data_IF_777106026209
#
_entry.id   IF_777106026209
#
_cell.length_a   1.000
_cell.length_b   1.000
_cell.length_c   1.000
_cell.angle_alpha   90.00
_cell.angle_beta   90.00
_cell.angle_gamma   90.00
#
_symmetry.space_group_name_H-M   'P 1'
#
loop_
_entity.id
_entity.type
_entity.pdbx_description
1 polymer ?
#
# COMPACT_ATOMS: atom_id res chain seq x y z
N UNK A 1 -10.84 -14.52 12.23
CA UNK A 1 -10.21 -13.66 13.43
C UNK A 1 -9.29 -12.78 13.05
N UNK A 2 -9.30 -12.02 13.31
CA UNK A 2 -7.85 -10.85 12.39
C UNK A 2 -6.78 -10.90 13.80
N UNK A 3 -5.76 -11.43 13.84
CA UNK A 3 -4.57 -11.20 14.71
C UNK A 3 -4.11 -10.06 15.49
N UNK A 4 -4.26 -10.07 16.64
CA UNK A 4 -4.05 -8.76 17.42
C UNK A 4 -3.08 -7.92 17.14
N UNK A 5 -1.82 -8.47 16.40
CA UNK A 5 -0.53 -8.03 15.65
C UNK A 5 -0.76 -7.42 14.54
N UNK A 6 -1.87 -7.54 13.03
CA UNK A 6 -2.28 -7.39 12.20
C UNK A 6 -2.84 -5.39 12.49
N UNK A 7 -4.12 -5.82 13.81
CA UNK A 7 -5.00 -4.89 13.79
C UNK A 7 -4.21 -3.47 14.66
N UNK A 8 -2.75 -3.80 15.33
CA UNK A 8 -1.66 -3.10 15.50
C UNK A 8 -1.33 -2.02 14.97
N UNK A 9 -0.79 -2.77 13.62
CA UNK A 9 0.36 -2.30 12.70
C UNK A 9 -1.10 -0.90 11.37
N UNK A 10 -2.53 -1.47 11.71
CA UNK A 10 -3.71 -1.10 10.67
C UNK A 10 -3.93 0.47 12.07
N UNK A 11 -3.97 0.69 12.99
CA UNK A 11 -3.97 1.60 13.71
C UNK A 11 -3.27 2.32 13.96
N UNK A 12 -1.88 1.90 13.78
CA UNK A 12 -0.79 3.01 14.15
C UNK A 12 -0.58 4.30 13.13
N UNK A 13 -1.31 4.05 11.79
CA UNK A 13 -1.45 5.30 10.16
C UNK A 13 -2.94 5.40 10.76
N UNK A 14 -4.01 4.96 11.45
CA UNK A 14 -5.11 6.16 11.80
C UNK A 14 -4.38 7.22 12.63
N UNK A 15 -3.73 6.63 13.74
CA UNK A 15 -3.73 7.44 14.91
C UNK A 15 -2.57 8.89 14.60
N UNK A 16 -1.76 8.64 13.88
CA UNK A 16 -0.15 9.12 13.38
C UNK A 16 -0.13 8.94 12.08
N UNK A 17 -0.89 9.71 11.62
CA UNK A 17 -0.83 9.95 9.54
C UNK A 17 1.30 10.57 9.15
N UNK A 18 1.32 11.72 9.98
CA UNK A 18 2.98 11.95 9.89
C UNK A 18 3.77 10.96 10.38
N UNK A 19 3.57 10.03 10.28
CA UNK A 19 4.43 8.76 10.52
C UNK A 19 4.85 8.11 9.65
N UNK A 20 3.88 8.39 8.17
CA UNK A 20 4.46 7.65 7.02
C UNK A 20 5.56 8.53 6.67
N UNK A 21 5.73 10.36 6.64
CA UNK A 21 6.74 10.65 5.86
C UNK A 21 8.14 11.16 7.00
N UNK A 22 7.97 10.61 8.54
CA UNK A 22 8.88 10.50 9.00
C UNK A 22 9.69 9.43 9.02
N UNK A 23 9.05 7.87 8.39
CA UNK A 23 9.48 6.68 8.55
C UNK A 23 10.08 7.02 7.34
N UNK A 24 9.41 8.07 5.94
CA UNK A 24 9.97 7.85 4.20
C UNK A 24 11.20 8.22 4.22
N UNK A 25 11.57 9.12 5.41
CA UNK A 25 12.72 9.49 5.26
C UNK A 25 13.87 8.41 5.21
N UNK A 26 13.71 7.47 6.48
CA UNK A 26 14.62 6.34 6.63
C UNK A 26 14.25 5.31 6.08
N UNK A 27 13.12 5.04 4.75
CA UNK A 27 12.98 4.17 3.94
C UNK A 27 13.69 4.79 2.42
N UNK A 28 14.55 5.75 2.23
CA UNK A 28 14.97 6.11 0.89
C UNK A 28 13.74 6.30 0.42
N UNK A 29 12.58 6.48 0.19
CA UNK A 29 11.50 7.34 -0.18
C UNK A 29 11.54 8.74 0.03
N UNK A 30 11.61 9.75 -0.08
CA UNK A 30 11.52 11.21 -0.01
C UNK A 30 9.75 11.14 -0.22
N UNK A 31 8.79 10.74 0.24
CA UNK A 31 7.48 10.93 0.94
C UNK A 31 7.09 12.60 1.61
N UNK A 32 6.75 13.10 1.15
CA UNK A 32 5.97 14.84 1.53
C UNK A 32 5.49 14.56 2.92
N UNK A 33 5.33 15.63 3.77
CA UNK A 33 4.87 15.39 4.93
C UNK A 33 3.34 15.88 4.73
N UNK A 34 2.35 15.01 4.89
CA UNK A 34 0.99 15.15 4.10
C UNK A 34 0.53 16.75 5.40
N UNK A 35 -0.26 17.61 4.92
CA UNK A 35 -0.74 18.15 5.49
C UNK A 35 -1.65 18.68 6.11
N UNK A 36 -2.23 17.08 5.93
CA UNK A 36 -3.73 15.98 6.79
C UNK A 36 -3.70 14.95 6.20
N UNK A 37 -4.40 13.68 6.87
CA UNK A 37 -4.91 12.79 5.98
C UNK A 37 -6.41 12.16 7.04
N UNK A 38 -7.05 12.19 5.91
CA UNK A 38 -8.65 11.69 6.35
C UNK A 38 -8.58 10.33 5.73
N UNK A 39 -8.60 9.39 6.68
CA UNK A 39 -9.48 7.54 6.64
C UNK A 39 -10.58 7.35 5.78
N UNK A 40 -10.49 7.06 4.33
CA UNK A 40 -11.31 6.58 3.18
C UNK A 40 -11.97 5.29 3.97
N UNK A 41 -13.22 5.38 2.96
CA UNK A 41 -13.88 4.32 3.70
C UNK A 41 -13.15 3.25 2.82
N UNK A 42 -12.93 1.54 3.15
CA UNK A 42 -12.28 0.74 2.91
C UNK A 42 -13.44 -0.44 1.76
N UNK A 43 -14.83 0.70 2.07
CA UNK A 43 -16.07 -0.48 1.82
C UNK A 43 -15.89 -0.61 -0.19
N UNK A 44 -16.08 -1.39 -0.25
CA UNK A 44 -15.12 -1.75 -2.47
C UNK A 44 -16.80 -2.68 -3.09
N UNK A 45 -17.70 -2.44 -2.54
CA UNK A 45 -18.62 -3.84 -3.05
C UNK A 45 -19.19 -3.05 -4.46
N UNK A 46 -19.32 -4.00 -5.63
CA UNK A 46 -19.95 -4.27 -6.62
C UNK A 46 -20.53 -5.75 -6.84
N UNK A 47 -21.56 -6.09 -7.51
CA UNK A 47 -22.61 -7.06 -7.18
C UNK A 47 -22.31 -8.51 -7.32
N UNK A 48 -21.06 -9.21 -6.77
CA UNK A 48 -20.86 -10.19 -6.56
C UNK A 48 -19.69 -9.87 -5.02
N UNK A 49 -20.50 -10.45 -3.88
CA UNK A 49 -19.23 -10.56 -2.91
C UNK A 49 -18.27 -11.25 -2.69
N UNK A 50 -16.98 -11.05 -3.46
CA UNK A 50 -16.06 -11.50 -3.08
C UNK A 50 -15.09 -10.76 -2.62
N UNK A 51 -15.51 -10.18 -0.98
CA UNK A 51 -14.96 -8.74 0.23
C UNK A 51 -13.73 -8.98 -0.17
N UNK A 52 -13.08 -8.44 -0.73
CA UNK A 52 -11.24 -8.53 -0.91
C UNK A 52 -11.06 -6.78 -0.16
N UNK A 53 -10.86 -6.36 0.60
CA UNK A 53 -10.44 -5.45 1.49
C UNK A 53 -8.97 -5.28 1.53
N UNK A 54 -8.95 -3.52 0.44
CA UNK A 54 -7.26 -3.07 0.95
C UNK A 54 -7.46 -2.64 2.33
N UNK A 55 -6.23 -3.60 3.03
CA UNK A 55 -5.96 -3.05 4.43
C UNK A 55 -5.69 -1.85 5.10
N UNK A 56 -5.50 -0.85 4.34
CA UNK A 56 -5.42 0.62 4.65
C UNK A 56 -5.85 1.40 3.84
N UNK A 57 -6.75 2.79 3.46
CA UNK A 57 -6.43 3.91 2.10
C UNK A 57 -6.24 5.06 2.69
N UNK A 58 -5.07 5.55 2.33
CA UNK A 58 -4.93 7.23 3.10
C UNK A 58 -4.75 7.92 1.96
N UNK A 59 -5.54 9.14 1.74
CA UNK A 59 -5.36 10.37 1.01
C UNK A 59 -4.42 11.04 1.82
N UNK A 60 -3.30 11.66 0.53
CA UNK A 60 -3.05 12.55 0.78
C UNK A 60 -2.76 13.51 0.09
N UNK A 61 -2.94 14.72 0.32
CA UNK A 61 -2.67 16.38 -0.04
C UNK A 61 -1.68 16.96 0.33
N UNK A 62 -1.12 17.22 -1.22
CA UNK A 62 0.38 17.94 -1.46
C UNK A 62 0.36 18.71 -2.14
N UNK A 63 1.13 20.03 -1.87
CA UNK A 63 0.65 21.63 -2.26
C UNK A 63 1.57 21.42 -3.76
N UNK A 64 2.53 20.99 -3.84
CA UNK A 64 3.80 20.38 -5.01
C UNK A 64 3.68 19.30 -5.94
N UNK A 65 2.94 18.35 -5.60
CA UNK A 65 2.70 16.78 -6.14
C UNK A 65 1.12 16.65 -6.53
N UNK A 66 0.48 17.44 -6.07
CA UNK A 66 -0.70 17.16 -6.10
C UNK A 66 -1.11 16.13 -5.49
N UNK A 67 -2.74 15.55 -5.31
CA UNK A 67 -3.46 14.61 -4.34
C UNK A 67 -3.46 13.71 -5.07
N UNK A 68 -2.72 12.25 -3.76
CA UNK A 68 -2.75 10.89 -4.84
C UNK A 68 -2.86 9.85 -3.26
N UNK A 69 -3.40 8.92 -3.40
CA UNK A 69 -3.28 7.81 -2.56
C UNK A 69 -2.22 7.02 -2.53
N UNK A 70 -2.70 6.35 -0.97
CA UNK A 70 -1.49 4.95 -0.52
C UNK A 70 -1.96 3.99 -0.35
N UNK A 71 -2.77 3.07 -1.02
CA UNK A 71 -2.81 1.37 -0.95
C UNK A 71 -2.21 0.98 0.03
N UNK A 72 -2.34 0.57 1.24
CA UNK A 72 -1.60 -0.24 2.09
C UNK A 72 -1.86 -1.17 2.47
N UNK A 73 -1.01 -2.42 2.14
CA UNK A 73 -1.08 -4.38 2.59
C UNK A 73 -0.30 -4.46 3.45
N UNK A 74 -0.83 -4.97 4.48
CA UNK A 74 0.47 -5.64 5.73
C UNK A 74 0.12 -7.46 5.05
N UNK A 75 1.76 -7.61 5.33
CA UNK A 75 1.92 -9.34 4.79
C UNK A 75 3.08 -9.89 5.94
N UNK A 76 2.26 -10.91 6.45
CA UNK A 76 2.80 -11.38 7.73
C UNK A 76 4.21 -12.69 7.16
N UNK A 77 3.10 -13.07 5.84
CA UNK A 77 4.11 -14.29 5.02
C UNK A 77 4.21 -13.72 3.90
N UNK A 78 4.74 -14.45 2.76
CA UNK A 78 4.52 -14.75 1.38
C UNK A 78 3.08 -15.49 1.13
N UNK A 79 2.69 -14.46 0.12
CA UNK A 79 1.12 -14.68 0.20
C UNK A 79 1.41 -14.86 -2.10
N UNK A 80 0.87 -16.34 -2.63
CA UNK A 80 0.97 -15.94 -4.08
C UNK A 80 0.41 -15.33 -4.28
N UNK A 81 -1.06 -15.14 -4.03
CA UNK A 81 -2.68 -14.56 -4.63
C UNK A 81 -2.77 -13.13 -4.69
N UNK A 82 -1.59 -12.59 -3.20
CA UNK A 82 -1.67 -10.63 -3.51
C UNK A 82 -1.22 -10.18 -4.55
N UNK A 83 -0.23 -10.49 -4.66
CA UNK A 83 -0.24 -9.80 -6.23
C UNK A 83 -0.98 -9.18 -6.92
N UNK A 84 -1.88 -10.02 -7.36
CA UNK A 84 -3.14 -9.80 -8.62
C UNK A 84 -4.40 -8.76 -7.70
N UNK A 85 -4.45 -9.56 -6.45
CA UNK A 85 -5.16 -8.37 -5.52
C UNK A 85 -4.78 -7.23 -5.47
N UNK A 86 -3.36 -6.78 -5.23
CA UNK A 86 -2.89 -5.50 -5.21
C UNK A 86 -2.74 -4.92 -6.24
N UNK A 87 -2.84 -5.63 -7.86
CA UNK A 87 -2.95 -5.23 -8.99
C UNK A 87 -4.65 -4.71 -9.08
N UNK A 88 -5.00 -5.29 -8.58
CA UNK A 88 -6.70 -5.29 -9.13
C UNK A 88 -6.82 -4.14 -7.83
N UNK A 89 -6.79 -3.90 -7.26
CA UNK A 89 -6.96 -2.73 -6.34
C UNK A 89 -6.64 -1.62 -6.12
N UNK A 90 -4.94 -1.24 -6.69
CA UNK A 90 -4.12 0.01 -7.14
C UNK A 90 -5.11 0.20 -8.30
N UNK A 91 -5.65 -0.32 -9.48
CA UNK A 91 -6.34 -0.26 -10.57
C UNK A 91 -7.71 0.49 -10.52
N UNK A 92 -8.07 0.03 -9.36
CA UNK A 92 -9.63 -0.01 -8.97
C UNK A 92 -9.50 1.46 -8.14
N UNK A 93 -8.60 1.97 -7.71
CA UNK A 93 -8.54 3.29 -6.45
C UNK A 93 -8.33 4.12 -7.78
N UNK A 94 -7.61 3.96 -8.46
CA UNK A 94 -6.93 4.91 -9.28
C UNK A 94 -8.10 5.55 -10.47
N UNK A 95 -9.06 4.68 -11.12
CA UNK A 95 -10.25 4.49 -11.70
C UNK A 95 -11.29 5.27 -10.75
N UNK A 96 -11.51 4.89 -9.71
CA UNK A 96 -12.80 5.62 -8.71
C UNK A 96 -12.10 6.63 -8.64
N UNK A 97 -11.19 6.80 -7.77
CA UNK A 97 -10.96 7.78 -7.18
C UNK A 97 -10.09 9.33 -8.26
N UNK A 98 -9.92 8.56 -9.26
CA UNK A 98 -9.53 9.55 -10.17
C UNK A 98 -7.79 10.17 -9.48
N UNK A 99 -7.38 9.80 -8.96
CA UNK A 99 -6.01 9.95 -7.96
C UNK A 99 -5.08 8.87 -8.38
N UNK A 100 -3.73 9.14 -8.23
CA UNK A 100 -2.14 8.50 -8.20
C UNK A 100 -2.49 7.46 -7.42
N UNK A 101 -2.19 6.46 -7.44
CA UNK A 101 -2.51 5.60 -6.40
C UNK A 101 -0.89 4.47 -6.11
N UNK A 102 -0.65 4.55 -5.45
CA UNK A 102 0.66 3.99 -4.64
C UNK A 102 0.56 2.97 -3.97
N UNK A 103 0.92 2.14 -3.98
CA UNK A 103 0.98 0.63 -2.85
C UNK A 103 2.02 0.36 -2.24
N UNK A 104 1.52 0.78 -0.83
CA UNK A 104 2.74 0.03 -0.05
C UNK A 104 2.46 -1.52 0.67
N UNK A 105 3.12 -2.10 0.81
CA UNK A 105 3.58 -3.03 1.30
C UNK A 105 4.30 -3.16 2.45
N UNK A 106 3.53 -3.53 4.17
CA UNK A 106 4.20 -3.88 5.32
C UNK A 106 4.59 -4.83 5.82
N UNK A 107 5.90 -5.28 5.54
CA UNK A 107 6.05 -6.58 5.89
C UNK A 107 6.69 -7.26 7.52
N UNK A 108 6.26 -8.43 8.25
CA UNK A 108 6.92 -8.56 9.60
C UNK A 108 8.45 -9.03 9.24
N UNK A 109 9.17 -9.67 8.03
CA UNK A 109 10.16 -9.88 8.49
C UNK A 109 10.93 -9.32 6.72
N UNK A 110 12.32 -8.99 6.45
CA UNK A 110 13.11 -8.84 5.42
C UNK A 110 12.75 -9.52 4.49
N UNK A 111 12.43 -11.07 4.12
CA UNK A 111 12.46 -11.78 2.96
C UNK A 111 11.46 -11.93 2.51
N UNK A 112 10.14 -11.62 3.31
CA UNK A 112 8.83 -11.18 3.08
C UNK A 112 8.69 -9.59 2.28
N UNK A 113 9.55 -8.74 2.95
CA UNK A 113 9.80 -7.63 2.42
C UNK A 113 10.56 -7.67 1.16
N UNK A 114 11.56 -8.31 0.53
CA UNK A 114 12.12 -7.78 -0.21
C UNK A 114 11.47 -9.01 -1.67
N UNK A 115 10.45 -10.01 -1.17
CA UNK A 115 9.69 -10.95 -1.77
C UNK A 115 8.21 -9.39 -2.09
N UNK A 116 7.81 -8.82 -1.68
CA UNK A 116 6.86 -7.80 -1.98
C UNK A 116 7.09 -6.48 -3.24
N UNK A 117 8.58 -6.25 -3.16
CA UNK A 117 9.17 -5.53 -3.62
C UNK A 117 9.01 -5.70 -5.38
N UNK A 118 9.16 -7.09 -5.06
CA UNK A 118 9.35 -7.38 -6.87
C UNK A 118 8.31 -6.74 -7.46
N UNK A 119 8.50 -6.22 -8.99
CA UNK A 119 7.28 -5.49 -9.96
C UNK A 119 6.36 -6.89 -9.83
N UNK A 120 5.29 -6.29 -9.96
CA UNK A 120 3.31 -7.10 -10.04
C UNK A 120 3.54 -7.02 -12.15
N UNK A 121 3.41 -7.82 -12.64
CA UNK A 121 3.37 -7.55 -13.76
C UNK A 121 1.82 -8.23 -13.99
N UNK A 122 0.33 -7.81 -14.34
CA UNK A 122 -0.81 -8.40 -15.18
C UNK A 122 -0.37 -8.97 -17.07
N UNK A 123 -0.47 -9.27 -17.72
CA UNK A 123 -0.25 -9.66 -19.05
C UNK A 123 1.15 -10.85 -19.53
N UNK A 124 0.96 -11.25 -20.76
CA UNK A 124 2.22 -12.27 -20.79
C UNK A 124 3.40 -10.90 -20.74
N UNK A 125 4.39 -12.06 -20.20
CA UNK A 125 6.01 -11.71 -19.83
C UNK A 125 6.40 -10.74 -20.77
N UNK A 126 5.83 -11.09 -22.26
CA UNK A 126 6.52 -9.93 -23.12
C UNK A 126 5.81 -9.00 -23.61
N UNK A 127 4.99 -8.93 -23.18
CA UNK A 127 4.21 -7.35 -23.20
C UNK A 127 3.30 -7.12 -22.22
N UNK A 128 3.83 -7.25 -20.92
CA UNK A 128 3.25 -6.73 -19.53
C UNK A 128 1.96 -5.16 -19.98
N UNK A 129 0.43 -5.61 -19.95
CA UNK A 129 0.10 -4.69 -19.61
C UNK A 129 -0.68 -3.69 -18.10
N UNK A 130 -0.15 -4.26 -17.44
CA UNK A 130 0.14 -3.53 -15.74
C UNK A 130 0.78 -4.33 -15.22
N UNK A 131 1.60 -2.90 -14.57
CA UNK A 131 2.97 -3.06 -13.90
C UNK A 131 2.77 -2.15 -12.58
N UNK A 132 2.66 -2.67 -11.33
CA UNK A 132 2.64 -2.19 -10.09
C UNK A 132 4.30 -2.87 -9.94
N UNK A 133 4.90 -1.50 -9.21
CA UNK A 133 6.16 -1.89 -8.28
C UNK A 133 5.98 -1.26 -6.50
N UNK A 134 5.75 -1.99 -6.22
CA UNK A 134 5.43 -2.02 -4.72
C UNK A 134 6.16 -1.22 -3.79
N UNK A 135 6.02 -0.78 -3.08
CA UNK A 135 7.20 -0.34 -1.88
C UNK A 135 7.16 -0.69 -0.73
N UNK A 136 8.12 -1.84 -0.06
CA UNK A 136 8.26 -2.24 1.29
C UNK A 136 9.73 -1.56 2.02
N UNK A 137 9.47 -1.28 3.24
CA UNK A 137 10.61 -1.28 4.07
C UNK A 137 10.96 -2.65 4.24
N UNK A 138 12.38 -2.68 3.66
CA UNK A 138 13.01 -3.36 3.92
C UNK A 138 14.03 -2.74 4.78
N UNK A 139 14.16 -3.31 6.26
CA UNK A 139 15.09 -3.03 7.47
C UNK A 139 16.44 -3.01 6.90
N UNK A 140 16.70 -1.80 6.67
CA UNK A 140 18.58 -1.83 6.39
C UNK A 140 18.45 -1.52 7.94
N UNK A 141 19.49 -2.81 8.27
CA UNK A 141 20.44 -2.77 9.66
C UNK A 141 21.00 -1.39 9.66
N UNK A 142 20.22 -0.76 10.88
CA UNK A 142 21.11 1.07 11.04
C UNK A 142 22.70 0.62 11.43
N UNK A 143 23.57 0.89 10.75
CA UNK A 143 25.12 1.05 10.83
C UNK A 143 25.10 1.36 12.64
#
# INVERSE_FOLDING_TARGET
>A
MVKPSHEAMHRVFRHDPGLFSRVSRFLGVDIPRPGGATPLPTDLTETSPVERRVDTVLGFETAEQGDFLFAIEVQENRDPDKPASWAYHTSYLWTKCRLSTALLVVCQDHTTAKGAQRAVSGGPPQLPTLTLRPWSPARTTCP
#
